data_IF_918104835439
#
_entry.id   IF_918104835439
#
_cell.length_a   1.000
_cell.length_b   1.000
_cell.length_c   1.000
_cell.angle_alpha   90.00
_cell.angle_beta   90.00
_cell.angle_gamma   90.00
#
_symmetry.space_group_name_H-M   'P 1'
#
loop_
_entity.id
_entity.type
_entity.pdbx_description
1 polymer ?
#
# COMPACT_ATOMS: atom_id res chain seq x y z
N UNK A 1 9.15 -22.96 21.41
CA UNK A 1 7.60 -22.25 20.86
C UNK A 1 7.98 -20.64 20.47
N UNK A 2 7.16 -19.27 20.21
CA UNK A 2 7.77 -18.35 19.94
C UNK A 2 7.57 -17.08 21.16
N UNK A 3 8.41 -16.44 20.95
CA UNK A 3 8.68 -15.37 22.18
C UNK A 3 8.71 -13.77 21.04
N UNK A 4 7.61 -13.12 21.34
CA UNK A 4 7.43 -12.13 20.81
C UNK A 4 8.39 -10.52 21.66
N UNK A 5 8.81 -9.32 21.42
CA UNK A 5 8.86 -8.64 22.37
C UNK A 5 7.73 -8.34 22.62
N UNK A 6 7.61 -7.19 23.69
CA UNK A 6 6.59 -6.90 24.24
C UNK A 6 5.76 -5.83 23.58
N UNK A 7 6.40 -5.11 22.47
CA UNK A 7 5.89 -3.96 22.09
C UNK A 7 4.72 -4.64 21.41
N UNK A 8 3.43 -3.54 20.68
CA UNK A 8 2.38 -3.88 20.53
C UNK A 8 2.42 -4.40 18.61
N UNK A 9 3.58 -4.58 18.26
CA UNK A 9 3.86 -4.59 16.68
C UNK A 9 4.43 -6.09 16.15
N UNK A 10 4.56 -6.96 17.55
CA UNK A 10 5.40 -8.02 17.90
C UNK A 10 3.93 -9.32 18.05
N UNK A 11 2.90 -9.36 18.15
CA UNK A 11 1.84 -10.02 18.70
C UNK A 11 1.77 -10.68 18.23
N UNK A 12 2.23 -10.79 16.67
CA UNK A 12 1.48 -11.86 15.36
C UNK A 12 1.95 -12.42 14.53
N UNK A 13 3.58 -13.00 15.54
CA UNK A 13 4.29 -13.62 14.57
C UNK A 13 3.80 -14.81 14.75
N UNK A 14 3.50 -15.40 16.29
CA UNK A 14 3.34 -16.68 16.20
C UNK A 14 1.62 -16.91 15.02
N UNK A 15 0.76 -15.71 15.40
CA UNK A 15 -0.34 -16.58 14.62
C UNK A 15 -0.17 -16.36 12.67
N UNK A 16 0.71 -15.30 12.45
CA UNK A 16 1.29 -15.64 11.39
C UNK A 16 2.51 -16.10 10.36
N UNK A 17 2.97 -17.27 11.29
CA UNK A 17 4.34 -17.74 10.99
C UNK A 17 4.01 -19.17 11.60
N UNK A 18 4.11 -20.37 10.49
CA UNK A 18 3.42 -21.91 10.83
C UNK A 18 5.42 -22.01 10.97
N UNK A 19 5.54 -22.96 12.13
CA UNK A 19 6.53 -23.54 12.26
C UNK A 19 6.52 -25.25 12.69
N UNK A 20 7.69 -25.82 12.02
CA UNK A 20 7.84 -27.28 12.58
C UNK A 20 8.96 -27.71 12.37
N UNK A 21 8.96 -28.68 13.51
CA UNK A 21 10.62 -28.99 13.83
C UNK A 21 10.03 -30.38 13.54
N UNK A 22 11.10 -31.06 12.59
CA UNK A 22 11.79 -32.35 12.10
C UNK A 22 13.01 -32.88 12.57
N UNK A 23 13.14 -34.24 13.01
CA UNK A 23 13.90 -34.77 13.60
C UNK A 23 14.66 -35.64 12.29
N UNK A 24 15.62 -35.06 11.96
CA UNK A 24 16.51 -35.45 10.62
C UNK A 24 17.47 -36.68 10.81
N UNK A 25 18.31 -36.75 12.11
CA UNK A 25 19.05 -37.74 12.63
C UNK A 25 19.05 -37.53 14.12
N UNK A 26 18.47 -38.98 14.59
CA UNK A 26 17.98 -38.97 15.88
C UNK A 26 18.92 -38.60 16.50
N UNK A 27 18.87 -37.69 17.89
CA UNK A 27 19.48 -37.22 18.73
C UNK A 27 20.95 -35.88 17.92
N UNK A 28 20.88 -35.87 17.31
CA UNK A 28 21.61 -34.99 16.23
C UNK A 28 21.49 -34.10 15.65
N UNK A 29 20.87 -33.95 14.66
CA UNK A 29 20.36 -32.97 13.59
C UNK A 29 18.39 -32.58 13.35
N UNK A 30 18.19 -31.53 13.75
CA UNK A 30 16.78 -31.14 13.61
C UNK A 30 16.77 -30.22 12.36
N UNK A 31 15.79 -30.41 11.74
CA UNK A 31 15.25 -28.84 11.04
C UNK A 31 14.08 -28.24 11.01
N UNK A 32 14.27 -26.78 10.98
CA UNK A 32 13.21 -26.22 11.39
C UNK A 32 12.72 -25.42 10.42
N UNK A 33 11.20 -25.62 10.13
CA UNK A 33 10.91 -25.36 8.82
C UNK A 33 10.22 -23.92 9.44
N UNK A 34 9.44 -22.86 8.38
CA UNK A 34 8.79 -22.11 8.67
C UNK A 34 8.45 -21.48 7.19
N UNK A 35 7.23 -21.08 7.86
CA UNK A 35 5.97 -20.54 6.26
C UNK A 35 4.83 -19.36 6.40
N UNK A 36 4.59 -19.02 5.99
CA UNK A 36 3.66 -17.96 6.17
C UNK A 36 2.08 -18.82 6.16
N UNK A 37 1.39 -18.70 7.25
CA UNK A 37 -0.04 -19.30 6.95
C UNK A 37 -0.86 -17.88 6.34
N UNK A 38 -1.98 -18.48 5.70
CA UNK A 38 -2.78 -18.10 4.96
C UNK A 38 -3.48 -16.78 5.20
N UNK A 39 -3.80 -16.37 6.26
CA UNK A 39 -4.56 -15.54 7.03
C UNK A 39 -3.34 -14.13 7.91
N UNK A 40 -1.92 -14.73 7.30
CA UNK A 40 -1.25 -13.33 8.22
C UNK A 40 -0.97 -12.25 6.72
N UNK A 41 -1.08 -10.71 7.31
CA UNK A 41 -1.90 -10.14 6.76
C UNK A 41 0.24 -9.56 5.85
N UNK A 42 -0.10 -8.55 4.89
CA UNK A 42 0.85 -8.16 4.33
C UNK A 42 2.09 -6.62 4.76
N UNK A 43 2.58 -7.11 5.93
CA UNK A 43 3.78 -6.20 7.06
C UNK A 43 4.92 -7.06 7.31
N UNK A 44 6.31 -6.15 8.21
CA UNK A 44 7.43 -7.03 8.44
C UNK A 44 7.05 -7.62 9.56
N UNK A 45 6.98 -9.07 9.90
CA UNK A 45 7.39 -10.03 11.21
C UNK A 45 8.58 -9.79 11.76
N UNK A 46 8.77 -9.72 13.25
CA UNK A 46 10.05 -10.06 13.50
C UNK A 46 9.53 -10.89 14.74
N UNK A 47 10.73 -11.74 15.41
CA UNK A 47 10.83 -12.56 16.36
C UNK A 47 11.35 -13.33 16.73
N UNK A 48 11.61 -13.97 17.99
CA UNK A 48 12.63 -15.34 18.07
C UNK A 48 11.77 -16.80 18.13
N UNK A 49 12.38 -17.63 17.49
CA UNK A 49 12.28 -19.31 18.01
C UNK A 49 12.69 -19.08 18.78
N UNK A 50 12.03 -20.13 19.50
CA UNK A 50 12.63 -20.57 21.17
C UNK A 50 12.64 -21.83 20.57
N UNK A 51 14.01 -22.98 20.64
CA UNK A 51 13.98 -24.19 20.72
C UNK A 51 14.66 -24.80 22.19
N UNK A 52 13.72 -25.47 22.64
CA UNK A 52 14.00 -26.41 24.28
C UNK A 52 15.01 -27.47 23.56
N UNK A 53 15.74 -27.58 24.32
CA UNK A 53 16.26 -29.03 24.12
C UNK A 53 17.15 -29.68 25.46
N UNK A 54 17.07 -31.12 25.74
CA UNK A 54 17.75 -32.06 26.89
C UNK A 54 18.78 -31.63 26.67
N UNK A 55 19.75 -30.96 26.13
CA UNK A 55 21.19 -30.91 26.65
C UNK A 55 21.24 -29.84 27.23
N UNK A 56 21.87 -30.53 28.08
CA UNK A 56 22.03 -29.22 29.54
C UNK A 56 23.20 -28.43 29.33
N UNK A 57 23.80 -28.49 28.34
CA UNK A 57 24.94 -27.68 27.94
C UNK A 57 24.31 -26.24 27.24
N UNK A 58 23.03 -26.87 26.78
CA UNK A 58 22.58 -25.19 25.85
C UNK A 58 20.73 -25.84 25.87
N UNK A 59 20.24 -25.64 27.25
CA UNK A 59 18.60 -26.14 27.58
C UNK A 59 18.05 -25.01 26.32
N UNK A 60 17.86 -24.20 26.05
CA UNK A 60 17.17 -23.15 25.03
C UNK A 60 18.43 -22.70 23.61
N UNK A 61 17.87 -22.53 22.82
CA UNK A 61 18.52 -22.54 21.72
C UNK A 61 17.53 -21.24 21.09
N UNK A 62 17.89 -19.82 20.89
CA UNK A 62 17.58 -19.04 20.15
C UNK A 62 17.43 -18.70 18.73
N UNK A 63 16.83 -18.35 18.03
CA UNK A 63 17.04 -18.13 16.44
C UNK A 63 15.96 -16.87 16.10
N UNK A 64 16.48 -16.10 15.63
CA UNK A 64 15.95 -14.76 15.26
C UNK A 64 15.42 -14.68 14.42
N UNK A 65 13.78 -14.50 14.02
CA UNK A 65 13.16 -14.93 12.52
C UNK A 65 12.70 -13.48 12.17
N UNK A 66 13.17 -12.74 11.20
CA UNK A 66 12.08 -11.73 10.45
C UNK A 66 11.74 -12.06 8.78
N UNK A 67 9.92 -11.98 8.84
CA UNK A 67 10.01 -12.07 7.93
C UNK A 67 8.86 -11.29 7.43
N UNK A 68 9.09 -10.63 5.57
CA UNK A 68 8.32 -9.88 5.24
C UNK A 68 7.42 -10.47 4.09
N UNK A 69 6.17 -9.83 4.38
CA UNK A 69 5.06 -10.42 3.84
C UNK A 69 4.85 -8.94 2.80
N UNK A 70 4.90 -8.77 1.02
CA UNK A 70 4.38 -7.94 0.70
C UNK A 70 3.31 -7.75 0.09
N UNK A 71 2.81 -6.86 -0.22
CA UNK A 71 1.20 -7.17 -1.06
C UNK A 71 1.31 -7.16 -2.33
N UNK A 72 0.16 -8.17 -3.23
CA UNK A 72 0.50 -9.01 -4.48
C UNK A 72 0.58 -7.98 -5.19
N UNK A 73 -0.09 -7.05 -4.85
CA UNK A 73 -0.93 -5.82 -5.98
C UNK A 73 -0.60 -4.35 -4.63
N UNK A 74 0.32 -3.54 -5.47
CA UNK A 74 0.68 -2.64 -4.77
C UNK A 74 0.15 -1.03 -5.70
N UNK A 75 -0.24 0.10 -5.09
CA UNK A 75 -0.57 1.08 -5.54
C UNK A 75 0.61 2.46 -5.05
N UNK A 76 1.20 2.97 -5.99
CA UNK A 76 2.07 4.36 -5.77
C UNK A 76 1.86 5.61 -5.97
N UNK A 77 1.43 6.65 -5.78
CA UNK A 77 1.56 6.56 -4.00
C UNK A 77 0.20 5.57 -3.81
N UNK A 78 -0.08 5.55 -2.30
CA UNK A 78 -0.99 5.27 -2.07
C UNK A 78 -2.62 6.12 -1.46
N UNK A 79 -2.03 7.41 -1.93
CA UNK A 79 -2.77 8.35 -1.88
C UNK A 79 -2.42 9.33 -2.82
N UNK A 80 -3.19 10.03 -3.53
CA UNK A 80 -2.62 11.14 -4.55
C UNK A 80 -3.40 12.58 -3.61
N UNK A 81 -2.27 13.19 -3.18
CA UNK A 81 -1.92 14.61 -3.16
C UNK A 81 -1.90 15.62 -4.02
N UNK A 82 -2.69 16.32 -4.18
CA UNK A 82 -2.80 17.37 -5.17
C UNK A 82 -2.13 18.81 -4.77
N UNK A 83 -1.91 19.16 -3.64
CA UNK A 83 -1.56 19.82 -2.93
C UNK A 83 -2.43 21.25 -2.79
N UNK A 84 -2.22 22.83 -3.02
CA UNK A 84 -3.14 24.00 -2.77
C UNK A 84 -2.92 24.04 -4.85
N UNK A 85 -4.69 23.92 -4.71
CA UNK A 85 -5.23 24.06 -6.11
C UNK A 85 -5.70 25.50 -5.95
N UNK A 86 -4.72 26.42 -6.63
CA UNK A 86 -5.21 27.99 -7.11
C UNK A 86 -6.13 28.06 -8.16
N UNK A 87 -6.96 28.23 -8.01
CA UNK A 87 -8.30 28.72 -9.29
C UNK A 87 -7.86 30.11 -9.66
N UNK A 88 -7.58 31.04 -10.38
CA UNK A 88 -8.08 32.06 -11.10
C UNK A 88 -9.49 32.60 -10.92
N UNK A 89 -10.06 33.46 -10.89
CA UNK A 89 -11.30 33.87 -10.85
C UNK A 89 -11.97 33.97 -12.64
N UNK A 90 -12.66 33.04 -13.10
CA UNK A 90 -13.05 33.04 -14.16
C UNK A 90 -12.36 32.26 -15.04
N UNK A 91 -11.49 31.08 -14.63
CA UNK A 91 -10.95 30.34 -15.29
C UNK A 91 -11.17 28.52 -15.09
N UNK A 92 -10.95 27.83 -16.15
CA UNK A 92 -10.95 26.61 -15.34
C UNK A 92 -9.61 25.69 -15.75
N UNK A 93 -9.25 25.33 -14.53
CA UNK A 93 -7.86 25.03 -14.16
C UNK A 93 -8.26 23.51 -13.54
N UNK A 94 -7.10 22.48 -14.29
CA UNK A 94 -6.97 21.19 -14.18
C UNK A 94 -6.14 20.97 -13.42
N UNK A 95 -6.06 19.70 -11.94
CA UNK A 95 -4.63 19.27 -11.72
C UNK A 95 -4.45 18.35 -12.24
N UNK A 96 -3.05 17.61 -12.09
CA UNK A 96 -2.76 16.38 -12.16
C UNK A 96 -2.01 15.88 -11.81
N UNK A 97 -2.04 14.24 -11.26
CA UNK A 97 -0.87 13.62 -10.58
C UNK A 97 -1.01 12.31 -10.64
N UNK A 98 -0.07 11.38 -11.23
CA UNK A 98 0.57 10.16 -11.68
C UNK A 98 0.48 9.43 -9.94
N UNK A 99 -0.23 8.04 -10.74
CA UNK A 99 0.21 6.93 -10.22
C UNK A 99 0.38 5.52 -10.48
N UNK A 100 1.10 4.57 -9.98
CA UNK A 100 1.39 3.25 -10.41
C UNK A 100 0.55 2.20 -9.78
N UNK A 101 0.47 1.26 -10.55
CA UNK A 101 -0.40 -0.05 -9.79
C UNK A 101 0.66 -1.23 -10.54
N UNK A 102 1.26 -2.27 -9.39
CA UNK A 102 2.01 -3.02 -9.32
C UNK A 102 1.79 -4.42 -9.26
N UNK A 103 1.62 -5.69 -9.89
CA UNK A 103 1.64 -6.62 -9.45
C UNK A 103 3.43 -7.41 -9.18
N UNK A 104 3.59 -7.26 -7.45
CA UNK A 104 5.04 -7.28 -7.16
C UNK A 104 4.80 -8.90 -7.55
N UNK A 105 3.99 -9.68 -7.64
CA UNK A 105 4.05 -11.37 -8.27
C UNK A 105 3.11 -11.74 -9.13
N UNK A 106 3.49 -12.59 -10.16
CA UNK A 106 2.62 -12.96 -11.71
C UNK A 106 2.89 -11.68 -13.14
N UNK A 107 2.10 -11.96 -13.64
CA UNK A 107 2.55 -11.18 -14.69
C UNK A 107 0.35 -10.88 -15.57
N UNK A 108 -0.52 -11.12 -14.39
CA UNK A 108 -1.90 -12.00 -14.97
C UNK A 108 -2.49 -10.96 -14.00
N UNK A 109 -2.04 -9.57 -13.32
CA UNK A 109 -3.12 -8.53 -13.71
C UNK A 109 -3.61 -7.65 -14.43
N UNK A 110 -4.75 -7.20 -14.52
CA UNK A 110 -5.66 -6.15 -15.52
C UNK A 110 -6.53 -5.68 -14.95
N UNK A 111 -6.51 -4.01 -15.68
CA UNK A 111 -7.51 -3.52 -14.74
C UNK A 111 -8.81 -3.26 -15.78
N UNK A 112 -9.55 -3.80 -14.79
CA UNK A 112 -11.16 -4.19 -15.55
C UNK A 112 -12.31 -2.59 -15.69
N UNK A 113 -11.80 -2.14 -15.17
CA UNK A 113 -12.22 -0.64 -14.96
C UNK A 113 -11.88 0.69 -13.80
N UNK A 114 -12.08 1.65 -13.57
CA UNK A 114 -12.02 2.77 -12.64
C UNK A 114 -12.99 3.66 -12.61
N UNK A 115 -13.64 3.81 -11.67
CA UNK A 115 -14.74 4.40 -11.27
C UNK A 115 -14.27 5.54 -9.73
N UNK A 116 -14.53 6.65 -10.14
CA UNK A 116 -14.13 8.05 -9.38
C UNK A 116 -15.41 8.54 -8.86
N UNK A 117 -15.45 8.65 -7.41
CA UNK A 117 -16.74 9.01 -6.58
C UNK A 117 -17.11 10.30 -7.06
N UNK A 118 -16.39 11.21 -7.71
CA UNK A 118 -16.66 12.54 -8.06
C UNK A 118 -16.80 12.79 -9.03
N UNK A 119 -17.27 13.62 -10.42
CA UNK A 119 -17.71 13.96 -11.77
C UNK A 119 -16.97 14.93 -11.70
N UNK A 120 -15.99 15.88 -10.89
CA UNK A 120 -14.66 16.48 -11.11
C UNK A 120 -13.44 15.76 -11.12
N UNK A 121 -13.40 14.42 -10.71
CA UNK A 121 -11.94 13.45 -10.80
C UNK A 121 -12.24 12.86 -12.59
N UNK A 122 -11.33 13.07 -13.10
CA UNK A 122 -11.28 12.02 -14.60
C UNK A 122 -10.01 11.16 -13.92
N UNK A 123 -10.10 9.78 -14.32
CA UNK A 123 -8.54 8.51 -14.22
C UNK A 123 -8.71 8.29 -15.57
N UNK A 124 -7.59 8.48 -16.15
CA UNK A 124 -6.49 7.60 -17.41
C UNK A 124 -6.09 6.60 -16.29
N UNK A 125 -5.90 4.92 -17.17
CA UNK A 125 -5.46 4.15 -16.47
C UNK A 125 -4.41 3.43 -17.99
N UNK A 126 -3.17 3.57 -18.14
CA UNK A 126 -2.17 2.57 -19.06
C UNK A 126 -1.17 1.74 -18.98
N UNK A 127 -1.52 0.59 -19.51
CA UNK A 127 -0.37 -0.40 -18.72
C UNK A 127 0.56 -0.31 -19.44
N UNK A 128 1.68 -0.35 -18.81
CA UNK A 128 3.63 0.16 -19.35
C UNK A 128 4.32 -1.06 -19.34
N UNK A 129 3.58 -2.26 -18.86
CA UNK A 129 4.55 -3.47 -18.60
C UNK A 129 2.99 -4.47 -18.31
N UNK A 130 3.06 -5.39 -19.69
CA UNK A 130 1.67 -6.55 -19.60
C UNK A 130 2.12 -6.86 -18.43
N UNK A 131 0.21 -7.09 -17.31
CA UNK A 131 0.26 -7.64 -16.70
C UNK A 131 0.75 -7.55 -15.62
N UNK A 132 2.03 -7.02 -15.49
CA UNK A 132 2.40 -6.20 -14.05
C UNK A 132 2.71 -4.64 -13.52
N UNK A 133 2.50 -3.77 -14.59
CA UNK A 133 2.92 -2.60 -14.62
C UNK A 133 2.01 -1.69 -14.93
N UNK A 134 1.41 -0.65 -14.28
CA UNK A 134 0.12 0.42 -14.65
C UNK A 134 0.43 1.82 -14.41
N UNK A 135 0.02 2.93 -15.18
CA UNK A 135 0.33 4.34 -14.66
C UNK A 135 -0.75 4.82 -14.99
N UNK A 136 -1.32 5.04 -14.14
CA UNK A 136 -2.46 6.15 -13.92
C UNK A 136 -2.38 7.59 -13.56
N UNK A 137 -3.14 8.50 -14.26
CA UNK A 137 -3.34 9.85 -14.21
C UNK A 137 -4.56 9.88 -13.63
N UNK A 138 -4.53 10.80 -12.79
CA UNK A 138 -5.55 11.06 -12.11
C UNK A 138 -5.53 13.16 -12.11
N UNK A 139 -6.74 13.33 -13.06
CA UNK A 139 -6.92 15.02 -13.00
C UNK A 139 -8.58 15.17 -12.72
N UNK A 140 -7.79 16.32 -11.84
CA UNK A 140 -9.30 16.87 -11.22
C UNK A 140 -9.60 18.54 -11.26
N UNK A 141 -10.91 18.79 -11.87
CA UNK A 141 -11.33 20.20 -12.16
C UNK A 141 -11.58 19.92 -10.61
N UNK A 142 -10.92 21.38 -9.87
CA UNK A 142 -11.84 21.99 -8.62
C UNK A 142 -12.58 22.44 -8.60
N UNK A 143 -13.68 21.88 -7.45
CA UNK A 143 -15.15 22.79 -7.66
C UNK A 143 -15.00 24.11 -7.31
N UNK A 144 -15.88 25.11 -7.31
CA UNK A 144 -15.73 26.57 -7.24
C UNK A 144 -15.61 26.57 -5.47
N UNK A 145 -16.01 25.70 -4.68
CA UNK A 145 -15.99 25.86 -3.15
C UNK A 145 -14.58 25.46 -2.46
N UNK A 146 -14.50 26.36 -1.99
CA UNK A 146 -13.30 26.82 -1.24
C UNK A 146 -12.87 25.59 0.16
N UNK A 147 -11.71 25.38 0.02
CA UNK A 147 -11.87 24.54 1.41
C UNK A 147 -10.91 23.15 1.36
N UNK A 148 -11.04 22.25 2.06
CA UNK A 148 -10.64 20.30 1.80
C UNK A 148 -11.36 20.17 0.46
N UNK A 149 -10.45 19.22 0.02
CA UNK A 149 -10.69 18.49 -1.15
C UNK A 149 -10.88 17.17 -0.87
N UNK A 150 -12.07 16.13 -1.00
CA UNK A 150 -11.69 14.48 -0.74
C UNK A 150 -12.49 14.24 -2.06
N UNK A 151 -11.97 12.88 -2.39
CA UNK A 151 -12.52 11.78 -3.18
C UNK A 151 -11.82 10.42 -3.20
N UNK A 152 -12.14 9.60 -3.61
CA UNK A 152 -12.26 8.23 -4.02
C UNK A 152 -12.33 7.81 -5.04
N UNK A 153 -11.01 7.09 -5.94
CA UNK A 153 -11.19 5.87 -7.11
C UNK A 153 -11.15 4.55 -6.51
N UNK A 154 -12.05 3.94 -7.04
CA UNK A 154 -12.20 2.33 -6.79
C UNK A 154 -11.77 2.45 -8.39
N UNK A 155 -10.90 1.00 -7.97
CA UNK A 155 -10.22 0.43 -9.39
C UNK A 155 -10.53 -1.30 -9.27
N UNK A 156 -11.05 -1.69 -10.11
CA UNK A 156 -11.39 -2.95 -10.17
C UNK A 156 -10.21 -3.90 -11.07
N UNK A 157 -9.92 -5.11 -10.69
CA UNK A 157 -8.64 -5.48 -11.06
C UNK A 157 -9.57 -7.35 -11.26
N UNK A 158 -9.34 -7.84 -12.12
CA UNK A 158 -9.17 -9.56 -11.78
C UNK A 158 -7.97 -10.32 -10.85
N UNK A 159 -7.17 -9.44 -10.24
CA UNK A 159 -6.52 -10.34 -9.40
C UNK A 159 -6.98 -10.38 -7.78
N UNK A 160 -6.92 -11.94 -8.14
CA UNK A 160 -7.34 -12.46 -6.99
C UNK A 160 -6.94 -11.83 -5.34
N UNK A 161 -7.80 -11.23 -4.39
CA UNK A 161 -7.63 -10.82 -3.26
C UNK A 161 -7.46 -8.99 -3.54
N UNK A 162 -7.57 -8.71 -4.61
CA UNK A 162 -7.45 -7.72 -4.83
C UNK A 162 -8.66 -6.87 -5.95
N UNK A 163 -9.59 -7.78 -6.44
CA UNK A 163 -10.92 -7.34 -7.12
C UNK A 163 -11.12 -5.75 -7.50
N UNK A 164 -11.06 -4.89 -6.13
CA UNK A 164 -11.25 -3.57 -5.60
C UNK A 164 -10.27 -3.23 -5.24
N UNK A 165 -9.80 -2.18 -5.29
CA UNK A 165 -8.55 -1.30 -4.98
C UNK A 165 -9.34 0.10 -4.94
N UNK A 166 -8.88 1.06 -3.63
CA UNK A 166 -9.68 2.02 -3.33
C UNK A 166 -8.28 3.16 -3.15
N UNK A 167 -8.19 4.11 -4.36
CA UNK A 167 -7.14 5.01 -4.09
C UNK A 167 -7.61 6.35 -3.57
N UNK A 168 -7.61 6.72 -2.53
CA UNK A 168 -7.86 8.10 -2.20
C UNK A 168 -7.09 9.43 -3.03
N UNK A 169 -7.80 10.54 -3.18
CA UNK A 169 -7.34 11.82 -3.87
C UNK A 169 -7.74 13.03 -2.88
N UNK A 170 -6.82 13.59 -2.59
CA UNK A 170 -6.63 14.74 -1.68
C UNK A 170 -6.14 15.84 -2.06
N UNK A 171 -6.62 17.16 -1.47
CA UNK A 171 -5.80 18.52 -1.69
C UNK A 171 -6.98 19.88 -1.53
N UNK A 172 -6.34 20.63 -1.60
CA UNK A 172 -7.12 22.26 -1.06
C UNK A 172 -7.31 23.16 -1.88
N UNK A 173 -8.72 23.38 -2.41
CA UNK A 173 -8.98 24.58 -3.17
C UNK A 173 -9.28 25.86 -2.81
N UNK A 174 -7.94 26.45 -3.37
CA UNK A 174 -7.75 28.16 -2.58
C UNK A 174 -8.23 28.98 -4.04
N UNK A 175 -8.81 30.14 -3.60
CA UNK A 175 -8.94 30.83 -4.62
C UNK A 175 -7.77 32.07 -5.23
N UNK A 176 -7.31 32.58 -5.97
CA UNK A 176 -6.06 33.45 -6.28
C UNK A 176 -6.67 34.79 -6.01
N UNK A 177 -6.38 35.47 -4.80
CA UNK A 177 -6.73 36.77 -4.60
C UNK A 177 -5.72 37.21 -5.17
N UNK A 178 -4.88 37.37 -5.69
CA UNK A 178 -4.02 38.70 -6.81
C UNK A 178 -4.67 39.61 -7.12
N UNK A 179 -5.12 40.24 -6.42
CA UNK A 179 -5.59 41.71 -6.45
C UNK A 179 -4.72 42.29 -8.13
N UNK A 180 -6.25 42.78 -8.82
CA UNK A 180 -5.77 43.38 -10.19
C UNK A 180 -5.40 44.93 -9.49
N UNK A 181 -3.87 44.74 -9.08
CA UNK A 181 -2.83 46.18 -8.80
C UNK A 181 -3.18 47.12 -10.59
N UNK A 182 -3.67 48.36 -10.12
CA UNK A 182 -3.09 48.79 -11.85
C UNK A 182 -4.02 49.21 -12.88
N UNK A 183 -5.22 49.77 -12.31
CA UNK A 183 -5.40 50.64 -13.48
C UNK A 183 -6.22 51.54 -12.67
N UNK A 184 -5.34 52.78 -12.17
CA UNK A 184 -5.99 54.50 -11.92
C UNK A 184 -5.19 55.16 -12.53
N UNK A 185 -5.11 55.10 -13.43
CA UNK A 185 -3.97 56.40 -14.10
C UNK A 185 -4.74 57.42 -15.21
N UNK A 186 -4.89 58.57 -14.51
CA UNK A 186 -5.26 59.66 -15.09
C UNK A 186 -5.52 59.70 -16.69
#
# INVERSE_FOLDING_TARGET
>A
GWRGDEKAEERDIAQSVGVELEEVEKGKKYRVRAWKKPEAEPQMYRGELVLQTDFPALPEKKIPVRLTISKDVEVHPSKVYLGEMVVPEGTSKSFDRQFRIIAARGDTLRILGVEPDREDITVKVQEIQPGKVYKGTVRVRPPSTMGAFDGTIKIKTNYLGYEEITLQVGGRVRKDMRRRSGASGS
#
